data_IF_163088462955
#
_entry.id   IF_163088462955
#
_cell.length_a   1.000
_cell.length_b   1.000
_cell.length_c   1.000
_cell.angle_alpha   90.00
_cell.angle_beta   90.00
_cell.angle_gamma   90.00
#
_symmetry.space_group_name_H-M   'P 1'
#
loop_
_entity.id
_entity.type
_entity.pdbx_description
1 polymer ?
#
# COMPACT_ATOMS: atom_id res chain seq x y z
N UNK A 1 -52.96 -43.26 -31.92
CA UNK A 1 -52.83 -42.76 -29.86
C UNK A 1 -51.12 -42.94 -29.98
N UNK A 2 -50.81 -42.39 -30.50
CA UNK A 2 -50.64 -40.60 -30.93
C UNK A 2 -50.33 -39.80 -29.67
N UNK A 3 -49.02 -40.25 -29.00
CA UNK A 3 -47.29 -40.06 -28.78
C UNK A 3 -47.30 -38.00 -29.00
N UNK A 4 -48.47 -37.39 -29.25
CA UNK A 4 -48.73 -35.67 -29.19
C UNK A 4 -49.20 -35.07 -28.02
N UNK A 5 -49.13 -35.69 -26.77
CA UNK A 5 -49.56 -35.14 -25.34
C UNK A 5 -48.24 -34.80 -24.25
N UNK A 6 -47.19 -35.44 -24.91
CA UNK A 6 -46.26 -35.00 -24.25
C UNK A 6 -45.23 -34.34 -24.44
N UNK A 7 -44.97 -33.15 -25.68
CA UNK A 7 -44.26 -32.04 -26.25
C UNK A 7 -45.14 -30.94 -25.49
N UNK A 8 -46.35 -30.88 -25.21
CA UNK A 8 -46.55 -29.29 -24.61
C UNK A 8 -46.17 -28.94 -23.09
N UNK A 9 -46.22 -30.03 -22.47
CA UNK A 9 -45.59 -29.83 -21.09
C UNK A 9 -44.31 -29.01 -20.80
N UNK A 10 -43.30 -29.30 -21.53
CA UNK A 10 -41.84 -28.81 -21.69
C UNK A 10 -41.41 -26.95 -22.26
N UNK A 11 -42.46 -26.64 -22.80
CA UNK A 11 -42.67 -24.93 -23.27
C UNK A 11 -43.37 -23.75 -22.24
N UNK A 12 -43.39 -24.32 -21.04
CA UNK A 12 -44.07 -23.36 -20.01
C UNK A 12 -43.36 -23.09 -19.17
N UNK A 13 -41.94 -22.85 -18.41
CA UNK A 13 -41.18 -22.83 -17.69
C UNK A 13 -39.79 -21.89 -17.63
N UNK A 14 -39.87 -21.19 -18.68
CA UNK A 14 -39.08 -20.26 -19.52
C UNK A 14 -38.87 -18.74 -19.33
N UNK A 15 -39.76 -18.32 -18.41
CA UNK A 15 -40.16 -16.97 -18.64
C UNK A 15 -40.73 -16.44 -17.10
N UNK A 16 -40.11 -15.98 -16.04
CA UNK A 16 -39.73 -15.54 -15.01
C UNK A 16 -38.49 -15.61 -14.71
N UNK A 17 -37.97 -15.52 -15.42
CA UNK A 17 -36.50 -15.03 -14.85
C UNK A 17 -36.39 -13.12 -14.28
N UNK A 18 -36.31 -13.12 -13.00
CA UNK A 18 -36.34 -11.99 -12.63
C UNK A 18 -35.60 -10.78 -12.75
N UNK A 19 -35.96 -9.68 -13.75
CA UNK A 19 -35.40 -8.53 -13.96
C UNK A 19 -35.04 -7.83 -12.71
N UNK A 20 -34.53 -8.29 -11.72
CA UNK A 20 -34.02 -7.52 -10.79
C UNK A 20 -32.87 -6.44 -11.63
N UNK A 21 -33.52 -5.59 -11.95
CA UNK A 21 -32.19 -4.03 -12.34
C UNK A 21 -32.21 -4.02 -11.07
N UNK A 22 -30.59 -4.08 -10.94
CA UNK A 22 -29.55 -3.46 -10.24
C UNK A 22 -29.48 -2.11 -10.30
N UNK A 23 -29.23 -1.69 -9.37
CA UNK A 23 -29.50 -0.27 -9.55
C UNK A 23 -28.02 -0.21 -9.70
N UNK A 24 -27.18 0.35 -10.92
CA UNK A 24 -26.20 0.70 -10.76
C UNK A 24 -25.47 1.47 -9.99
N UNK A 25 -24.41 0.61 -9.00
CA UNK A 25 -23.60 1.38 -7.86
C UNK A 25 -22.85 2.01 -8.84
N UNK A 26 -23.30 3.72 -8.88
CA UNK A 26 -22.38 5.20 -9.43
C UNK A 26 -21.09 4.53 -8.79
N UNK A 27 -19.89 4.38 -9.77
CA UNK A 27 -18.95 3.62 -9.06
C UNK A 27 -18.33 5.04 -7.76
N UNK A 28 -18.34 4.54 -6.85
CA UNK A 28 -17.90 5.19 -5.31
C UNK A 28 -16.73 6.53 -6.03
N UNK A 29 -16.76 7.50 -5.74
CA UNK A 29 -15.95 8.83 -6.22
C UNK A 29 -14.96 8.29 -5.53
N UNK A 30 -13.88 8.19 -6.49
CA UNK A 30 -12.14 7.29 -6.76
C UNK A 30 -11.75 8.46 -5.40
N UNK A 31 -11.62 7.64 -4.78
CA UNK A 31 -10.80 8.25 -2.97
C UNK A 31 -10.02 9.02 -3.23
N UNK A 32 -10.30 10.51 -3.18
CA UNK A 32 -8.76 11.55 -2.97
C UNK A 32 -7.99 11.10 -2.16
N UNK A 33 -7.16 10.82 -3.30
CA UNK A 33 -5.83 10.10 -2.90
C UNK A 33 -5.26 11.51 -2.91
N UNK A 34 -5.10 12.14 -1.22
CA UNK A 34 -3.88 13.29 -0.91
C UNK A 34 -3.13 13.36 -1.54
N UNK A 35 -2.67 14.02 -2.33
CA UNK A 35 -0.76 13.84 -2.72
C UNK A 35 -0.19 13.22 -1.95
N UNK A 36 0.67 12.80 -2.50
CA UNK A 36 2.39 12.23 -1.21
C UNK A 36 3.03 13.20 -1.45
N UNK A 37 3.22 14.03 -0.67
CA UNK A 37 4.08 15.28 -0.92
C UNK A 37 5.55 14.92 -0.48
N UNK A 38 5.81 13.76 0.01
CA UNK A 38 6.55 13.68 1.14
C UNK A 38 6.93 11.97 1.09
N UNK A 39 8.15 11.60 0.98
CA UNK A 39 8.01 10.16 1.07
C UNK A 39 8.60 9.50 2.39
N UNK A 40 8.23 8.64 3.02
CA UNK A 40 8.73 7.95 4.49
C UNK A 40 8.98 6.61 4.33
N UNK A 41 10.14 5.92 5.21
CA UNK A 41 10.26 4.81 5.25
C UNK A 41 11.23 4.69 6.41
N UNK A 42 10.52 3.42 7.15
CA UNK A 42 11.07 3.39 8.77
C UNK A 42 12.73 2.96 8.20
N UNK A 43 13.61 2.81 9.37
CA UNK A 43 14.94 2.26 9.54
C UNK A 43 15.78 2.80 10.83
N UNK A 44 17.18 1.64 10.89
CA UNK A 44 17.88 1.63 12.56
C UNK A 44 18.31 3.83 12.74
N UNK A 45 18.03 3.64 14.05
CA UNK A 45 18.21 4.98 14.36
C UNK A 45 19.93 5.73 14.36
N UNK A 46 20.37 4.78 13.84
CA UNK A 46 21.79 5.34 14.01
C UNK A 46 22.19 5.85 13.16
N UNK A 47 21.74 5.85 11.67
CA UNK A 47 21.58 6.90 10.37
C UNK A 47 21.34 8.26 10.77
N UNK A 48 20.71 8.64 12.19
CA UNK A 48 20.79 10.30 12.54
C UNK A 48 21.85 10.45 12.89
N UNK A 49 22.61 9.99 13.10
CA UNK A 49 24.23 10.29 13.81
C UNK A 49 24.94 10.75 12.07
N UNK A 50 24.79 9.42 11.23
CA UNK A 50 25.75 10.40 10.37
C UNK A 50 25.07 11.19 8.97
N UNK A 51 23.72 11.37 9.28
CA UNK A 51 22.84 12.29 8.76
C UNK A 51 23.22 14.22 9.76
N UNK A 52 23.14 14.11 10.74
CA UNK A 52 23.84 14.78 11.85
C UNK A 52 24.88 15.51 11.33
N UNK A 53 25.92 14.71 11.02
CA UNK A 53 27.62 14.78 11.11
C UNK A 53 27.81 15.29 9.80
N UNK A 54 26.73 15.45 9.03
CA UNK A 54 26.69 15.47 7.08
C UNK A 54 26.76 14.97 6.55
N UNK A 55 26.77 13.94 6.32
CA UNK A 55 27.11 12.31 5.48
C UNK A 55 26.07 12.07 4.68
N UNK A 56 25.97 11.84 4.02
CA UNK A 56 24.93 11.32 2.91
C UNK A 56 24.70 9.91 3.29
N UNK A 57 23.36 9.51 3.81
CA UNK A 57 23.04 7.98 3.88
C UNK A 57 22.61 7.46 3.11
N UNK A 58 22.29 6.43 1.74
CA UNK A 58 21.94 6.20 1.16
C UNK A 58 21.05 5.05 1.03
N UNK A 59 20.17 4.82 0.90
CA UNK A 59 19.24 3.37 1.44
C UNK A 59 19.13 2.63 -0.45
N UNK A 60 19.73 1.42 -0.52
CA UNK A 60 20.23 0.37 -1.30
C UNK A 60 19.35 -0.31 -1.52
N UNK A 61 18.06 -0.72 -2.91
CA UNK A 61 17.27 -1.57 -2.37
C UNK A 61 17.51 -3.05 -2.53
N UNK A 62 18.85 -3.15 -3.04
CA UNK A 62 19.23 -3.90 -3.80
C UNK A 62 20.12 -4.71 -2.42
N UNK A 63 20.25 -4.16 -1.26
CA UNK A 63 21.18 -4.76 0.40
C UNK A 63 19.80 -4.86 1.28
N UNK A 64 18.58 -4.14 1.03
CA UNK A 64 17.60 -4.62 1.87
C UNK A 64 16.01 -3.94 1.05
N UNK A 65 14.91 -4.79 1.64
CA UNK A 65 13.40 -4.09 1.00
C UNK A 65 13.28 -2.71 1.78
N UNK A 66 12.67 -1.83 1.47
CA UNK A 66 12.30 -0.82 1.89
C UNK A 66 10.99 -0.20 2.11
N UNK A 67 10.26 -0.62 2.93
CA UNK A 67 8.69 0.00 2.71
C UNK A 67 8.62 1.33 2.68
N UNK A 68 7.77 2.15 1.92
CA UNK A 68 7.68 3.31 1.42
C UNK A 68 6.27 3.72 1.50
N UNK A 69 5.84 5.17 2.79
CA UNK A 69 4.80 5.70 3.23
C UNK A 69 4.71 6.79 2.61
N UNK A 70 3.10 7.13 2.59
CA UNK A 70 2.58 8.89 2.43
C UNK A 70 3.16 9.40 3.08
N UNK A 71 2.84 9.06 4.62
CA UNK A 71 2.88 10.07 6.04
C UNK A 71 3.95 9.08 6.92
N UNK A 72 4.61 10.14 7.79
CA UNK A 72 5.28 9.50 9.23
C UNK A 72 4.54 8.78 9.71
N UNK A 73 2.80 8.78 10.31
CA UNK A 73 2.05 8.05 11.07
C UNK A 73 2.15 6.68 10.11
N UNK A 74 1.93 6.74 9.17
CA UNK A 74 1.74 5.51 8.32
C UNK A 74 3.24 4.98 8.27
N UNK A 75 4.41 5.31 8.00
CA UNK A 75 5.44 4.76 8.45
C UNK A 75 5.64 3.98 9.87
N UNK A 76 5.73 4.73 11.42
CA UNK A 76 5.46 4.44 12.17
C UNK A 76 3.91 3.56 13.21
N UNK A 77 3.20 3.70 12.29
CA UNK A 77 2.12 2.47 12.72
C UNK A 77 2.47 0.88 11.78
N UNK A 78 3.44 1.16 10.67
CA UNK A 78 3.86 -0.48 10.02
C UNK A 78 4.72 -0.96 10.75
N UNK A 79 5.97 0.37 11.33
CA UNK A 79 6.88 -0.56 12.34
C UNK A 79 6.94 -1.31 13.31
N UNK A 80 5.92 -0.46 13.96
CA UNK A 80 5.20 -1.22 15.45
C UNK A 80 4.41 -1.93 15.12
N UNK A 81 3.72 -1.87 14.02
CA UNK A 81 2.98 -3.69 13.72
C UNK A 81 3.92 -4.55 13.47
N UNK A 82 5.31 -4.73 12.40
CA UNK A 82 6.03 -5.21 12.01
C UNK A 82 6.75 -5.53 13.29
N UNK A 83 7.11 -5.06 14.52
CA UNK A 83 7.89 -5.23 15.46
C UNK A 83 6.94 -6.33 16.45
N UNK A 84 5.33 -5.63 16.63
CA UNK A 84 4.34 -6.80 17.52
C UNK A 84 4.47 -7.87 17.07
N UNK A 85 4.04 -8.23 15.32
CA UNK A 85 3.94 -9.41 15.00
C UNK A 85 6.00 -9.98 14.98
N UNK A 86 6.93 -9.62 15.33
CA UNK A 86 7.97 -10.31 15.77
C UNK A 86 8.46 -10.46 14.19
N UNK A 87 8.52 -9.57 12.80
CA UNK A 87 8.70 -9.38 11.76
C UNK A 87 9.82 -8.51 11.90
N UNK A 88 9.73 -7.52 12.56
CA UNK A 88 10.74 -6.36 12.74
C UNK A 88 11.53 -7.30 14.55
N UNK A 89 13.02 -7.54 14.78
CA UNK A 89 13.48 -7.18 15.98
C UNK A 89 12.87 -6.15 17.02
N UNK A 90 13.13 -6.10 18.24
CA UNK A 90 12.41 -5.24 19.04
C UNK A 90 13.90 -4.14 18.31
N UNK A 91 14.19 -2.48 18.83
CA UNK A 91 15.36 -1.25 18.70
C UNK A 91 14.50 -0.01 18.41
N UNK A 92 15.82 0.53 18.38
CA UNK A 92 15.76 1.65 18.09
C UNK A 92 15.11 2.44 15.94
N UNK A 93 13.79 1.84 16.17
CA UNK A 93 13.33 2.14 14.56
C UNK A 93 12.69 3.71 14.65
N UNK A 94 13.34 4.67 13.61
CA UNK A 94 12.86 5.91 13.07
C UNK A 94 12.25 5.97 11.92
N UNK A 95 11.67 7.11 11.72
CA UNK A 95 11.00 7.13 10.56
C UNK A 95 12.04 8.50 9.71
N UNK A 96 11.96 8.40 8.35
CA UNK A 96 13.21 9.10 7.98
C UNK A 96 12.29 9.35 6.45
N UNK A 97 12.76 10.71 6.06
CA UNK A 97 11.71 11.31 5.03
C UNK A 97 12.74 11.25 3.75
N UNK A 98 12.67 10.48 2.63
CA UNK A 98 13.70 10.28 1.32
C UNK A 98 14.09 11.40 0.67
N UNK A 99 14.91 11.63 -0.45
CA UNK A 99 14.69 12.47 -1.78
C UNK A 99 13.84 11.89 -2.53
N UNK A 100 13.43 12.71 -3.57
CA UNK A 100 12.22 12.41 -4.29
C UNK A 100 10.45 12.10 -4.12
N UNK A 101 9.84 12.05 -5.31
CA UNK A 101 8.56 11.58 -5.04
C UNK A 101 8.48 10.21 -5.21
N UNK A 102 6.82 9.79 -4.80
CA UNK A 102 6.60 7.68 -4.72
C UNK A 102 6.35 7.79 -6.10
N UNK A 103 6.66 8.20 -6.97
CA UNK A 103 6.35 8.07 -8.43
C UNK A 103 8.15 8.00 -9.25
N UNK A 104 9.02 8.74 -8.40
CA UNK A 104 10.63 8.41 -9.16
C UNK A 104 11.01 7.35 -7.97
N UNK A 105 11.12 7.46 -6.73
CA UNK A 105 11.40 6.15 -6.09
C UNK A 105 10.55 4.60 -5.78
N UNK A 106 9.27 5.17 -5.81
CA UNK A 106 8.51 3.59 -6.02
C UNK A 106 8.15 3.01 -6.54
N UNK A 107 8.22 1.55 -6.18
CA UNK A 107 7.75 0.31 -7.04
C UNK A 107 6.44 0.23 -6.54
N UNK A 108 5.29 0.33 -7.12
CA UNK A 108 4.07 -0.60 -6.48
C UNK A 108 4.29 -2.00 -6.15
N UNK A 109 4.13 -2.58 -5.16
CA UNK A 109 3.79 -3.90 -4.76
C UNK A 109 2.36 -4.41 -4.77
N UNK A 110 2.14 -5.72 -4.60
CA UNK A 110 0.62 -6.18 -4.40
C UNK A 110 -0.14 -5.06 -3.25
N UNK A 111 -1.24 -4.66 -2.94
CA UNK A 111 -2.04 -4.14 -2.32
C UNK A 111 -1.71 -2.86 -1.54
N UNK A 112 -1.53 -1.95 -3.02
CA UNK A 112 -1.42 -0.49 -2.24
C UNK A 112 0.27 -0.64 -1.82
N UNK A 113 0.72 -1.11 -1.14
CA UNK A 113 2.25 -1.33 -0.55
C UNK A 113 3.48 -0.57 -1.94
N UNK A 114 4.40 -0.06 -1.48
CA UNK A 114 5.18 0.28 -2.23
C UNK A 114 6.54 0.11 -1.91
N UNK A 115 7.62 -0.44 -2.04
CA UNK A 115 9.18 -0.50 -2.17
C UNK A 115 9.83 0.50 -2.54
N UNK A 116 10.99 0.28 -1.92
CA UNK A 116 12.35 1.41 -3.07
C UNK A 116 12.74 0.81 -4.32
N UNK A 117 12.63 1.63 -5.15
CA UNK A 117 12.61 0.88 -6.70
C UNK A 117 14.12 1.29 -7.13
N UNK A 118 14.66 1.83 -6.68
CA UNK A 118 16.28 2.70 -6.64
C UNK A 118 17.17 3.38 -5.82
N UNK A 119 18.54 3.04 -5.73
CA UNK A 119 19.35 3.90 -4.75
C UNK A 119 18.63 5.41 -4.50
N UNK A 120 18.63 5.84 -3.20
CA UNK A 120 17.81 6.82 -2.79
C UNK A 120 18.73 7.71 -1.25
N UNK A 121 18.23 8.77 -1.29
CA UNK A 121 18.93 9.53 0.12
C UNK A 121 17.95 9.75 1.12
N UNK A 122 18.31 9.63 2.13
CA UNK A 122 17.54 10.68 3.25
C UNK A 122 17.86 11.51 3.69
N UNK A 123 17.07 12.45 3.43
CA UNK A 123 17.08 13.89 3.31
C UNK A 123 16.55 14.31 4.73
N UNK A 124 15.86 14.10 5.68
CA UNK A 124 15.17 14.06 6.82
C UNK A 124 14.78 12.55 7.91
N UNK A 125 14.71 13.37 9.00
CA UNK A 125 14.10 12.21 9.90
C UNK A 125 12.94 13.42 10.69
N UNK A 126 12.01 12.13 11.23
CA UNK A 126 10.87 12.83 11.83
C UNK A 126 11.05 13.18 13.11
N UNK A 127 11.29 14.17 13.93
CA UNK A 127 11.30 14.18 15.37
C UNK A 127 10.49 13.66 15.60
N UNK A 128 10.25 12.84 17.02
CA UNK A 128 9.34 12.38 17.66
C UNK A 128 9.18 13.24 19.20
N UNK A 129 8.12 13.44 18.97
CA UNK A 129 7.76 14.32 20.30
C UNK A 129 7.33 13.61 21.37
N UNK A 130 8.60 13.27 22.35
CA UNK A 130 8.45 12.36 23.33
C UNK A 130 8.13 13.05 24.24
#
# INVERSE_FOLDING_TARGET
MDARLICTALLGLALVACTRTQPAQEPAPAAHVEPCPFVYTYAPGNYIVDIASGSEVILDPGVQEFDLFCSPGEARAAVNEAVHLGVLPQGDWRIYRLDGSMEEIGQRQRANQHTLSRMTQIVDWVAENL
#
